data_IF_535942897785
#
_entry.id   IF_535942897785
#
_cell.length_a   1.000
_cell.length_b   1.000
_cell.length_c   1.000
_cell.angle_alpha   90.00
_cell.angle_beta   90.00
_cell.angle_gamma   90.00
#
_symmetry.space_group_name_H-M   'P 1'
#
loop_
_entity.id
_entity.type
_entity.pdbx_description
1 polymer ?
#
# COMPACT_ATOMS: atom_id res chain seq x y z
N UNK A 1 3.13 -2.77 17.45
CA UNK A 1 2.89 -2.43 16.01
C UNK A 1 1.42 -2.45 15.67
N UNK A 2 0.74 -3.49 16.16
CA UNK A 2 -0.66 -3.67 15.87
C UNK A 2 -1.49 -2.48 16.34
N UNK A 3 -1.57 -1.44 15.52
CA UNK A 3 -2.32 -0.24 15.85
C UNK A 3 -3.70 -0.24 15.19
N UNK A 4 -4.38 0.90 15.27
CA UNK A 4 -5.70 1.04 14.67
C UNK A 4 -5.63 1.87 13.38
N UNK A 5 -6.46 1.55 12.38
CA UNK A 5 -6.46 2.28 11.09
C UNK A 5 -6.38 3.80 11.26
N UNK A 6 -5.25 4.41 10.82
CA UNK A 6 -5.01 5.84 10.98
C UNK A 6 -5.59 6.71 9.89
N UNK A 7 -6.19 7.84 10.29
CA UNK A 7 -6.84 8.77 9.36
C UNK A 7 -6.24 8.76 7.97
N UNK A 8 -7.09 8.54 6.95
CA UNK A 8 -6.67 8.54 5.54
C UNK A 8 -6.14 9.88 5.13
N UNK A 9 -6.54 10.95 5.83
CA UNK A 9 -5.98 12.25 5.55
C UNK A 9 -4.51 12.03 5.74
N UNK A 10 -4.20 11.66 6.95
CA UNK A 10 -2.86 11.38 7.33
C UNK A 10 -2.27 10.29 6.46
N UNK A 11 -2.91 9.12 6.34
CA UNK A 11 -2.38 8.03 5.52
C UNK A 11 -2.20 8.42 4.06
N UNK A 12 -3.16 9.10 3.47
CA UNK A 12 -3.04 9.49 2.07
C UNK A 12 -1.91 10.48 1.90
N UNK A 13 -2.06 11.60 2.59
CA UNK A 13 -1.13 12.69 2.49
C UNK A 13 0.23 12.39 3.08
N UNK A 14 0.27 11.81 4.28
CA UNK A 14 1.56 11.49 4.86
C UNK A 14 2.30 10.50 3.98
N UNK A 15 1.62 9.49 3.41
CA UNK A 15 2.24 8.52 2.56
C UNK A 15 2.59 9.11 1.22
N UNK A 16 3.70 8.61 0.79
CA UNK A 16 4.33 9.01 -0.46
C UNK A 16 4.08 8.04 -1.60
N UNK A 17 3.15 7.12 -1.39
CA UNK A 17 2.71 6.25 -2.47
C UNK A 17 1.46 5.46 -2.08
N UNK A 18 0.41 5.62 -2.88
CA UNK A 18 -0.86 4.96 -2.62
C UNK A 18 -1.42 4.42 -3.89
N UNK A 19 -1.78 3.15 -3.91
CA UNK A 19 -2.27 2.54 -5.13
C UNK A 19 -3.13 1.32 -4.84
N UNK A 20 -4.02 1.05 -5.77
CA UNK A 20 -4.88 -0.10 -5.66
C UNK A 20 -4.26 -1.23 -6.46
N UNK A 21 -4.30 -2.41 -5.87
CA UNK A 21 -3.69 -3.57 -6.50
C UNK A 21 -4.23 -4.90 -6.02
N UNK A 22 -3.75 -5.91 -6.75
CA UNK A 22 -4.02 -7.32 -6.49
C UNK A 22 -2.73 -8.02 -6.09
N UNK A 23 -2.80 -9.02 -5.23
CA UNK A 23 -1.60 -9.75 -4.80
C UNK A 23 -1.41 -10.97 -5.65
N UNK A 24 -0.29 -10.97 -6.34
CA UNK A 24 0.03 -12.03 -7.24
C UNK A 24 1.48 -12.50 -7.13
N UNK A 25 1.93 -12.63 -5.88
CA UNK A 25 3.28 -13.09 -5.58
C UNK A 25 3.45 -13.37 -4.11
N UNK A 26 4.51 -14.08 -3.76
CA UNK A 26 4.77 -14.47 -2.38
C UNK A 26 5.82 -13.56 -1.72
N UNK A 27 5.83 -13.48 -0.37
CA UNK A 27 6.76 -12.62 0.37
C UNK A 27 8.18 -13.20 0.53
N UNK A 28 9.15 -12.42 0.04
CA UNK A 28 10.55 -12.84 0.13
C UNK A 28 11.18 -12.36 1.44
N UNK A 29 11.56 -13.28 2.32
CA UNK A 29 12.11 -12.89 3.62
C UNK A 29 13.62 -13.06 3.82
N UNK A 30 14.43 -12.04 3.60
CA UNK A 30 15.87 -12.22 3.81
C UNK A 30 16.09 -12.43 5.30
N UNK A 31 17.17 -13.13 5.60
CA UNK A 31 17.58 -13.36 6.98
C UNK A 31 18.33 -12.13 7.46
N UNK A 32 18.72 -11.28 6.54
CA UNK A 32 19.56 -10.15 6.85
C UNK A 32 19.08 -8.95 6.10
N UNK A 33 17.82 -8.66 6.30
CA UNK A 33 17.21 -7.54 5.66
C UNK A 33 16.61 -6.70 6.70
N UNK A 34 15.78 -7.35 7.52
CA UNK A 34 14.94 -6.64 8.45
C UNK A 34 13.62 -6.35 7.80
N UNK A 35 13.54 -6.63 6.50
CA UNK A 35 12.33 -6.41 5.69
C UNK A 35 12.12 -7.47 4.65
N UNK A 36 10.91 -7.49 4.12
CA UNK A 36 10.51 -8.47 3.15
C UNK A 36 9.83 -7.81 1.94
N UNK A 37 9.37 -8.62 1.00
CA UNK A 37 8.69 -8.10 -0.18
C UNK A 37 7.57 -9.01 -0.62
N UNK A 38 6.54 -8.38 -1.16
CA UNK A 38 5.39 -9.10 -1.71
C UNK A 38 5.20 -8.64 -3.14
N UNK A 39 4.68 -9.49 -4.02
CA UNK A 39 4.47 -9.11 -5.41
C UNK A 39 3.00 -8.84 -5.61
N UNK A 40 2.63 -7.86 -6.42
CA UNK A 40 1.22 -7.56 -6.56
C UNK A 40 0.79 -7.01 -7.91
N UNK A 41 -0.35 -7.50 -8.36
CA UNK A 41 -0.89 -7.10 -9.65
C UNK A 41 -1.43 -5.67 -9.49
N UNK A 42 -0.53 -4.69 -9.61
CA UNK A 42 -0.90 -3.30 -9.44
C UNK A 42 -1.93 -2.90 -10.46
N UNK A 43 -3.11 -2.57 -9.97
CA UNK A 43 -4.20 -2.19 -10.84
C UNK A 43 -4.03 -0.76 -11.32
N UNK A 44 -4.06 0.22 -10.41
CA UNK A 44 -3.87 1.62 -10.74
C UNK A 44 -3.27 2.35 -9.54
N UNK A 45 -2.48 3.39 -9.80
CA UNK A 45 -1.85 4.15 -8.73
C UNK A 45 -2.65 5.40 -8.43
N UNK A 46 -2.84 5.74 -7.16
CA UNK A 46 -3.59 6.92 -6.79
C UNK A 46 -2.63 8.01 -6.36
N UNK A 47 -1.61 7.63 -5.61
CA UNK A 47 -0.59 8.56 -5.15
C UNK A 47 0.80 7.96 -5.39
N UNK A 48 1.64 8.69 -6.13
CA UNK A 48 2.97 8.21 -6.46
C UNK A 48 3.43 8.71 -7.81
N UNK A 49 2.54 9.38 -8.53
CA UNK A 49 2.83 9.90 -9.86
C UNK A 49 4.22 10.53 -9.93
N UNK A 50 4.54 11.41 -8.99
CA UNK A 50 5.87 12.02 -8.98
C UNK A 50 6.95 10.93 -8.92
N UNK A 51 6.57 9.76 -8.40
CA UNK A 51 7.47 8.61 -8.30
C UNK A 51 7.25 7.68 -9.52
N UNK A 52 6.18 7.96 -10.28
CA UNK A 52 5.84 7.19 -11.48
C UNK A 52 6.87 7.47 -12.54
N UNK A 53 8.06 7.01 -12.27
CA UNK A 53 9.19 7.20 -13.17
C UNK A 53 8.89 6.76 -14.56
N UNK A 54 8.51 5.52 -14.71
CA UNK A 54 8.09 5.01 -16.00
C UNK A 54 6.57 5.09 -16.00
N UNK A 55 5.96 4.07 -15.46
CA UNK A 55 4.53 4.02 -15.33
C UNK A 55 4.14 3.21 -14.12
N UNK A 56 4.88 2.11 -13.93
CA UNK A 56 4.63 1.17 -12.84
C UNK A 56 5.81 1.08 -11.90
N UNK A 57 5.87 1.99 -10.95
CA UNK A 57 6.97 1.99 -9.98
C UNK A 57 6.56 1.40 -8.63
N UNK A 58 5.49 0.60 -8.62
CA UNK A 58 5.02 -0.02 -7.37
C UNK A 58 4.38 -1.37 -7.63
N UNK A 59 5.17 -2.43 -7.77
CA UNK A 59 4.60 -3.74 -8.06
C UNK A 59 4.90 -4.77 -6.98
N UNK A 60 5.59 -4.29 -5.93
CA UNK A 60 5.98 -5.06 -4.77
C UNK A 60 6.01 -4.16 -3.58
N UNK A 61 5.71 -4.74 -2.46
CA UNK A 61 5.62 -4.01 -1.22
C UNK A 61 6.71 -4.42 -0.23
N UNK A 62 7.49 -3.44 0.22
CA UNK A 62 8.59 -3.71 1.12
C UNK A 62 8.34 -3.27 2.56
N UNK A 63 8.16 -4.26 3.40
CA UNK A 63 7.93 -4.06 4.83
C UNK A 63 9.09 -4.67 5.63
N UNK A 64 9.31 -4.20 6.87
CA UNK A 64 10.36 -4.74 7.73
C UNK A 64 10.04 -6.18 8.20
N UNK A 65 11.08 -7.00 8.27
CA UNK A 65 10.98 -8.38 8.66
C UNK A 65 11.29 -8.59 10.14
N UNK A 66 10.82 -7.68 10.97
CA UNK A 66 11.05 -7.76 12.42
C UNK A 66 9.87 -8.42 13.13
N UNK A 67 10.05 -8.69 14.42
CA UNK A 67 9.01 -9.32 15.23
C UNK A 67 7.99 -8.29 15.68
N UNK A 68 8.47 -7.26 16.38
CA UNK A 68 7.61 -6.19 16.89
C UNK A 68 7.26 -5.18 15.79
N UNK A 69 7.57 -5.53 14.55
CA UNK A 69 7.30 -4.65 13.41
C UNK A 69 5.91 -4.93 12.83
N UNK A 70 5.44 -4.04 11.97
CA UNK A 70 4.12 -4.20 11.36
C UNK A 70 4.23 -4.44 9.87
N UNK A 71 4.92 -5.50 9.53
CA UNK A 71 5.12 -5.85 8.16
C UNK A 71 3.85 -5.75 7.33
N UNK A 72 3.34 -6.89 6.94
CA UNK A 72 2.11 -6.94 6.16
C UNK A 72 1.53 -8.33 6.08
N UNK A 73 0.78 -8.73 7.09
CA UNK A 73 0.19 -10.05 7.09
C UNK A 73 -0.90 -10.13 6.02
N UNK A 74 -0.49 -10.67 4.88
CA UNK A 74 -1.39 -10.76 3.74
C UNK A 74 -2.02 -12.14 3.60
N UNK A 75 -3.35 -12.18 3.74
CA UNK A 75 -4.10 -13.42 3.63
C UNK A 75 -5.07 -13.36 2.44
N UNK A 76 -4.53 -13.45 1.24
CA UNK A 76 -5.34 -13.42 0.02
C UNK A 76 -4.58 -14.02 -1.16
N UNK A 77 -5.10 -15.15 -1.65
CA UNK A 77 -4.49 -15.86 -2.79
C UNK A 77 -5.19 -15.51 -4.10
N UNK A 78 -6.24 -14.70 -4.00
CA UNK A 78 -7.00 -14.30 -5.18
C UNK A 78 -6.23 -13.25 -5.99
N UNK A 79 -5.81 -13.64 -7.19
CA UNK A 79 -5.08 -12.76 -8.08
C UNK A 79 -6.03 -11.79 -8.78
N UNK A 80 -7.33 -11.98 -8.57
CA UNK A 80 -8.34 -11.11 -9.17
C UNK A 80 -8.97 -10.22 -8.09
N UNK A 81 -8.48 -10.26 -6.86
CA UNK A 81 -9.03 -9.41 -5.82
C UNK A 81 -8.23 -8.11 -5.70
N UNK A 82 -8.90 -7.00 -5.99
CA UNK A 82 -8.31 -5.67 -5.92
C UNK A 82 -8.00 -5.28 -4.48
N UNK A 83 -7.26 -4.18 -4.29
CA UNK A 83 -6.90 -3.72 -2.95
C UNK A 83 -6.58 -2.22 -2.91
N UNK A 84 -6.36 -1.73 -1.70
CA UNK A 84 -6.01 -0.33 -1.47
C UNK A 84 -4.69 -0.26 -0.68
N UNK A 85 -3.73 0.51 -1.21
CA UNK A 85 -2.41 0.56 -0.56
C UNK A 85 -1.87 2.00 -0.35
N UNK A 86 -1.85 2.40 0.93
CA UNK A 86 -1.22 3.67 1.35
C UNK A 86 0.21 3.30 1.81
N UNK A 87 1.23 3.86 1.15
CA UNK A 87 2.63 3.60 1.54
C UNK A 87 3.67 4.49 0.83
N UNK A 88 4.70 4.92 1.58
CA UNK A 88 5.79 5.75 1.04
C UNK A 88 6.88 4.87 0.40
N UNK A 89 7.77 5.48 -0.38
CA UNK A 89 8.86 4.76 -1.07
C UNK A 89 10.19 4.82 -0.34
N UNK A 90 10.99 3.74 -0.46
CA UNK A 90 12.32 3.66 0.12
C UNK A 90 13.32 3.45 -1.02
N UNK A 91 14.10 4.49 -1.31
CA UNK A 91 15.12 4.39 -2.38
C UNK A 91 14.57 3.67 -3.61
N UNK A 92 13.27 3.77 -3.79
CA UNK A 92 12.64 3.10 -4.92
C UNK A 92 11.51 2.19 -4.51
N UNK A 93 11.79 1.27 -3.59
CA UNK A 93 10.82 0.26 -3.17
C UNK A 93 9.73 0.81 -2.26
N UNK A 94 8.53 0.26 -2.41
CA UNK A 94 7.39 0.64 -1.60
C UNK A 94 7.57 0.13 -0.18
N UNK A 95 6.92 0.78 0.77
CA UNK A 95 6.98 0.35 2.15
C UNK A 95 5.61 0.44 2.77
N UNK A 96 5.27 -0.55 3.59
CA UNK A 96 3.95 -0.56 4.21
C UNK A 96 3.97 -1.26 5.57
N UNK A 97 2.90 -1.06 6.32
CA UNK A 97 2.76 -1.66 7.63
C UNK A 97 1.29 -1.83 8.01
N UNK A 98 1.02 -2.74 8.95
CA UNK A 98 -0.34 -2.99 9.40
C UNK A 98 -0.90 -1.81 10.19
N UNK A 99 -0.14 -0.71 10.28
CA UNK A 99 -0.58 0.50 10.96
C UNK A 99 -0.59 1.65 9.95
N UNK A 100 -0.59 1.26 8.68
CA UNK A 100 -0.65 2.20 7.56
C UNK A 100 -1.98 1.96 6.86
N UNK A 101 -2.54 2.95 6.18
CA UNK A 101 -3.82 2.72 5.54
C UNK A 101 -3.69 1.70 4.41
N UNK A 102 -4.12 0.44 4.65
CA UNK A 102 -4.02 -0.59 3.62
C UNK A 102 -5.12 -1.65 3.73
N UNK A 103 -6.11 -1.59 2.84
CA UNK A 103 -7.23 -2.56 2.86
C UNK A 103 -7.95 -2.67 1.51
N UNK A 104 -8.88 -3.65 1.37
CA UNK A 104 -9.63 -3.89 0.12
C UNK A 104 -10.39 -2.71 -0.42
N UNK A 105 -10.07 -2.33 -1.65
CA UNK A 105 -10.81 -1.28 -2.29
C UNK A 105 -12.26 -1.59 -2.09
N UNK A 106 -12.59 -2.81 -2.48
CA UNK A 106 -13.91 -3.35 -2.41
C UNK A 106 -14.62 -3.08 -1.08
N UNK A 107 -13.86 -2.73 -0.05
CA UNK A 107 -14.45 -2.44 1.27
C UNK A 107 -14.63 -0.94 1.48
N UNK A 108 -14.21 -0.19 0.49
CA UNK A 108 -14.27 1.24 0.52
C UNK A 108 -15.58 1.82 0.03
N UNK A 109 -15.78 3.06 0.42
CA UNK A 109 -16.93 3.81 0.02
C UNK A 109 -16.81 4.10 -1.45
N UNK A 110 -17.94 4.13 -2.08
CA UNK A 110 -18.05 4.45 -3.48
C UNK A 110 -17.59 5.87 -3.74
N UNK A 111 -17.77 6.69 -2.73
CA UNK A 111 -17.37 8.06 -2.74
C UNK A 111 -15.92 8.16 -2.37
N UNK A 112 -15.51 7.31 -1.45
CA UNK A 112 -14.15 7.27 -1.00
C UNK A 112 -13.38 6.34 -1.90
N UNK A 113 -14.11 5.77 -2.83
CA UNK A 113 -13.53 4.97 -3.86
C UNK A 113 -13.17 5.99 -4.92
N UNK A 114 -14.03 6.96 -5.19
CA UNK A 114 -13.65 7.99 -6.12
C UNK A 114 -12.63 8.87 -5.44
N UNK A 115 -12.97 9.25 -4.21
CA UNK A 115 -12.10 10.12 -3.43
C UNK A 115 -10.67 9.67 -3.52
N UNK A 116 -10.39 8.41 -3.45
CA UNK A 116 -9.00 7.98 -3.52
C UNK A 116 -8.52 7.96 -4.95
N UNK A 117 -9.45 7.88 -5.87
CA UNK A 117 -9.11 7.87 -7.28
C UNK A 117 -8.94 9.29 -7.81
N UNK A 118 -9.51 10.25 -7.09
CA UNK A 118 -9.45 11.64 -7.54
C UNK A 118 -9.24 12.69 -6.45
N UNK A 119 -9.87 12.45 -5.32
CA UNK A 119 -10.01 13.45 -4.27
C UNK A 119 -9.13 13.41 -3.02
N UNK A 120 -8.47 12.32 -2.71
CA UNK A 120 -7.78 12.27 -1.43
C UNK A 120 -6.27 12.56 -1.47
N UNK A 121 -5.77 13.14 -2.55
CA UNK A 121 -4.34 13.46 -2.65
C UNK A 121 -4.02 14.95 -2.42
N UNK A 122 -5.15 15.67 -2.55
CA UNK A 122 -5.21 17.11 -2.33
C UNK A 122 -6.18 17.45 -1.20
N UNK A 123 -7.17 16.57 -1.02
CA UNK A 123 -8.16 16.77 0.01
C UNK A 123 -8.22 15.57 0.94
N UNK A 124 -7.08 14.88 1.03
CA UNK A 124 -6.95 13.69 1.84
C UNK A 124 -7.68 13.80 3.17
N UNK A 125 -7.65 15.01 3.73
CA UNK A 125 -8.29 15.30 5.02
C UNK A 125 -9.65 14.64 5.17
N UNK A 126 -9.62 13.40 5.62
CA UNK A 126 -10.84 12.62 5.85
C UNK A 126 -11.84 13.39 6.70
#
# INVERSE_FOLDING_TARGET
CTCVPPHPQTAFCNSDLVIRAKFVGTPEVNQTTLYQRYEIKMTKMYKGFQALGDAADIRFVYTPAMESVCGYFHRSHNRSEEFLIAGKLQDGLLHITTCSFVAPWNSLSLAQRRGFTKTYTVGCEE
#
